data_IF_103334163410
#
_entry.id   IF_103334163410
#
_cell.length_a   1.000
_cell.length_b   1.000
_cell.length_c   1.000
_cell.angle_alpha   90.00
_cell.angle_beta   90.00
_cell.angle_gamma   90.00
#
_symmetry.space_group_name_H-M   'P 1'
#
loop_
_entity.id
_entity.type
_entity.pdbx_description
1 polymer ?
#
# COMPACT_ATOMS: atom_id res chain seq x y z
N UNK A 1 -17.33 -8.30 14.14
CA UNK A 1 -16.36 -7.55 14.84
C UNK A 1 -15.31 -7.56 14.71
N UNK A 2 -14.48 -6.77 14.07
CA UNK A 2 -13.04 -7.55 13.73
C UNK A 2 -12.30 -6.94 14.97
N UNK A 3 -11.23 -8.28 15.12
CA UNK A 3 -10.19 -8.46 16.84
C UNK A 3 -9.01 -7.58 16.50
N UNK A 4 -9.21 -6.87 17.95
CA UNK A 4 -8.38 -5.83 17.79
C UNK A 4 -6.84 -5.93 17.57
N UNK A 5 -6.04 -6.92 16.99
CA UNK A 5 -4.60 -7.41 16.23
C UNK A 5 -4.81 -6.90 14.66
N UNK A 6 -6.23 -7.73 14.23
CA UNK A 6 -6.65 -7.57 12.83
C UNK A 6 -6.57 -5.90 12.59
N UNK A 7 -7.44 -4.81 13.24
CA UNK A 7 -7.39 -3.74 13.47
C UNK A 7 -5.89 -2.89 13.42
N UNK A 8 -5.22 -3.24 14.21
CA UNK A 8 -3.59 -2.94 14.53
C UNK A 8 -3.13 -3.10 13.43
N UNK A 9 -2.79 -4.17 12.55
CA UNK A 9 -2.39 -4.73 11.25
C UNK A 9 -2.78 -4.10 10.05
N UNK A 10 -4.28 -3.59 10.18
CA UNK A 10 -4.71 -3.07 8.71
C UNK A 10 -4.37 -1.38 8.96
N UNK A 11 -4.21 -1.14 10.30
CA UNK A 11 -3.43 0.73 10.55
C UNK A 11 -2.32 0.58 10.47
N UNK A 12 -1.56 -0.33 10.36
CA UNK A 12 0.06 -0.32 10.35
C UNK A 12 -0.01 -0.15 8.35
N UNK A 13 -0.77 -1.46 7.80
CA UNK A 13 -0.97 -1.76 6.65
C UNK A 13 -1.37 0.13 5.88
N UNK A 14 -2.25 0.36 6.28
CA UNK A 14 -2.63 2.00 5.58
C UNK A 14 -1.63 3.19 6.21
N UNK A 15 -0.51 3.07 7.32
CA UNK A 15 0.61 4.29 7.14
C UNK A 15 1.08 3.80 6.15
N UNK A 16 1.52 2.37 5.83
CA UNK A 16 2.57 1.88 4.92
C UNK A 16 1.73 2.50 3.39
N UNK A 17 0.65 2.26 3.06
CA UNK A 17 0.15 2.60 1.53
C UNK A 17 0.39 3.74 1.80
N UNK A 18 0.10 5.21 2.87
CA UNK A 18 0.07 6.20 2.75
C UNK A 18 1.60 6.62 2.53
N UNK A 19 2.60 6.31 2.92
CA UNK A 19 4.02 6.35 2.86
C UNK A 19 4.54 5.76 1.30
N UNK A 20 4.05 4.91 0.60
CA UNK A 20 4.12 4.59 -0.62
C UNK A 20 3.88 4.76 -1.38
N UNK A 21 2.65 5.68 -1.24
CA UNK A 21 1.50 6.77 -2.11
C UNK A 21 2.75 8.13 -2.22
N UNK A 22 3.17 8.25 -1.13
CA UNK A 22 3.99 9.64 -1.21
C UNK A 22 5.28 9.67 -1.96
N UNK A 23 5.90 8.44 -2.04
CA UNK A 23 7.07 8.07 -2.75
C UNK A 23 6.77 8.00 -4.42
N UNK A 24 5.70 7.05 -4.25
CA UNK A 24 5.37 6.83 -6.11
C UNK A 24 4.98 8.46 -6.49
N UNK A 25 4.40 9.30 -6.05
CA UNK A 25 4.03 10.54 -6.13
C UNK A 25 5.13 11.32 -6.38
N UNK A 26 6.43 11.32 -5.96
CA UNK A 26 7.38 11.88 -5.77
C UNK A 26 8.16 11.92 -7.25
N UNK A 27 8.19 10.31 -7.53
CA UNK A 27 8.80 9.84 -8.51
C UNK A 27 7.83 9.99 -10.03
N UNK A 28 6.50 10.27 -9.76
CA UNK A 28 5.57 11.39 -10.87
C UNK A 28 6.36 12.73 -11.35
N UNK A 29 6.35 13.56 -10.22
CA UNK A 29 6.49 14.64 -10.56
C UNK A 29 8.01 14.41 -10.76
N UNK A 30 9.46 13.57 -10.43
CA UNK A 30 10.01 13.77 -10.80
C UNK A 30 10.27 13.48 -12.35
N UNK A 31 9.37 13.07 -13.25
CA UNK A 31 8.99 12.07 -14.46
C UNK A 31 10.12 10.88 -14.35
N UNK A 32 9.88 9.91 -13.23
CA UNK A 32 10.70 8.64 -12.86
C UNK A 32 10.05 7.67 -13.16
N UNK A 33 8.70 8.10 -13.15
CA UNK A 33 7.10 6.93 -13.23
C UNK A 33 7.51 6.09 -14.19
N UNK A 34 8.50 5.45 -14.60
CA UNK A 34 8.53 4.96 -15.80
C UNK A 34 8.23 3.28 -15.64
N UNK A 35 7.60 2.07 -16.32
CA UNK A 35 7.93 0.78 -16.33
C UNK A 35 9.12 0.17 -16.33
N UNK A 36 10.25 0.93 -17.03
CA UNK A 36 11.36 0.91 -16.85
C UNK A 36 12.06 0.78 -15.36
N UNK A 37 11.98 1.76 -14.41
CA UNK A 37 11.73 1.88 -13.34
C UNK A 37 11.74 1.12 -12.21
N UNK A 38 12.51 0.49 -11.92
CA UNK A 38 12.06 -0.78 -10.66
C UNK A 38 11.83 -0.51 -9.68
N UNK A 39 12.03 0.78 -9.16
CA UNK A 39 11.76 1.27 -7.63
C UNK A 39 10.58 1.32 -7.95
N UNK A 40 10.02 2.24 -8.93
CA UNK A 40 8.31 2.63 -9.19
C UNK A 40 7.90 1.34 -9.47
N UNK A 41 7.98 0.40 -9.96
CA UNK A 41 7.18 -0.65 -9.92
C UNK A 41 7.39 -1.65 -8.93
N UNK A 42 8.16 -1.71 -8.39
CA UNK A 42 8.45 -2.21 -6.95
C UNK A 42 7.37 -1.73 -6.05
N UNK A 43 7.19 -0.66 -5.77
CA UNK A 43 6.40 0.57 -4.73
C UNK A 43 5.53 0.08 -5.09
N UNK A 44 4.56 0.50 -6.30
CA UNK A 44 3.31 0.14 -6.74
C UNK A 44 3.11 -1.10 -6.92
N UNK A 45 4.03 -2.26 -7.03
CA UNK A 45 3.56 -4.01 -6.25
C UNK A 45 3.43 -3.73 -5.21
N UNK A 46 4.19 -3.11 -4.20
CA UNK A 46 4.21 -3.19 -2.85
C UNK A 46 2.75 -2.59 -2.36
N UNK A 47 2.41 -0.83 -2.36
CA UNK A 47 0.83 -0.28 -2.49
C UNK A 47 0.45 -1.17 -2.42
N UNK A 48 -0.14 -1.77 -3.97
CA UNK A 48 -1.18 -2.64 -4.24
C UNK A 48 -1.09 -4.19 -3.05
N UNK A 49 -0.72 -4.59 -3.32
CA UNK A 49 -0.06 -6.07 -1.75
C UNK A 49 -1.30 -5.27 -0.70
N UNK A 50 -0.44 -4.43 0.01
CA UNK A 50 -1.19 -3.88 1.25
C UNK A 50 -2.78 -3.60 0.80
N UNK A 51 -2.55 -3.05 -0.06
CA UNK A 51 -4.77 -2.48 -0.14
C UNK A 51 -5.25 -3.85 -0.33
N UNK A 52 -4.85 -4.83 -1.25
CA UNK A 52 -5.76 -6.21 -1.65
C UNK A 52 -5.82 -6.98 -0.22
N UNK A 53 -4.39 -7.03 0.76
CA UNK A 53 -4.70 -7.38 1.97
C UNK A 53 -5.38 -6.40 3.06
N UNK A 54 -5.66 -5.36 3.39
CA UNK A 54 -6.22 -4.67 3.55
C UNK A 54 -7.95 -5.01 3.63
N UNK A 55 -7.77 -5.09 2.28
CA UNK A 55 -9.28 -5.62 1.83
C UNK A 55 -9.89 -6.87 1.93
N UNK A 56 -8.91 -7.62 1.97
CA UNK A 56 -9.58 -9.22 2.16
C UNK A 56 -9.58 -9.11 3.98
N UNK A 57 -8.94 -8.69 5.00
CA UNK A 57 -8.92 -8.57 6.53
C UNK A 57 -10.56 -7.98 6.70
N UNK A 58 -10.57 -6.75 5.60
CA UNK A 58 -11.92 -6.61 6.16
C UNK A 58 -13.02 -7.14 5.76
N UNK A 59 -13.10 -7.71 4.53
CA UNK A 59 -14.48 -8.71 3.95
C UNK A 59 -14.65 -9.95 5.10
N UNK A 60 -13.16 -10.41 5.19
CA UNK A 60 -13.35 -11.33 6.32
C UNK A 60 -13.90 -11.32 7.59
N UNK A 61 -13.36 -9.82 8.09
CA UNK A 61 -14.43 -9.95 9.62
C UNK A 61 -15.87 -8.87 9.29
N UNK A 62 -16.09 -8.75 8.51
CA UNK A 62 -17.60 -7.91 8.48
C UNK A 62 -18.66 -8.69 8.93
#
# INVERSE_FOLDING_TARGET
>A
MIPPEVEMKIQANSRHIKSLATRIHQLEEMHLAEPSNADYVEMQTQQKKLVDENRHLLEQYK
#
